data_IF_656670696800
#
_entry.id   IF_656670696800
#
_cell.length_a   1.000
_cell.length_b   1.000
_cell.length_c   1.000
_cell.angle_alpha   90.00
_cell.angle_beta   90.00
_cell.angle_gamma   90.00
#
_symmetry.space_group_name_H-M   'P 1'
#
loop_
_entity.id
_entity.type
_entity.pdbx_description
1 polymer ?
#
# COMPACT_ATOMS: atom_id res chain seq x y z
N UNK A 1 5.72 -6.92 -44.68
CA UNK A 1 6.03 -5.84 -43.32
C UNK A 1 4.69 -6.20 -42.59
N UNK A 2 3.37 -6.44 -42.93
CA UNK A 2 2.04 -6.19 -42.66
C UNK A 2 2.07 -7.59 -41.23
N UNK A 3 3.13 -8.89 -41.44
CA UNK A 3 3.02 -9.83 -40.72
C UNK A 3 3.46 -9.66 -39.41
N UNK A 4 4.73 -8.95 -39.36
CA UNK A 4 5.59 -8.91 -38.78
C UNK A 4 4.86 -7.46 -37.01
N UNK A 5 4.06 -6.46 -37.73
CA UNK A 5 3.22 -5.67 -36.38
C UNK A 5 2.19 -6.68 -36.23
N UNK A 6 1.76 -7.24 -36.65
CA UNK A 6 0.55 -8.35 -36.06
C UNK A 6 1.23 -8.91 -34.98
N UNK A 7 2.37 -9.45 -35.07
CA UNK A 7 2.59 -10.65 -33.74
C UNK A 7 3.45 -9.50 -32.82
N UNK A 8 4.02 -8.33 -32.96
CA UNK A 8 5.13 -7.24 -32.26
C UNK A 8 4.24 -6.38 -31.75
N UNK A 9 2.97 -5.67 -32.00
CA UNK A 9 2.01 -5.27 -31.08
C UNK A 9 1.35 -5.87 -29.87
N UNK A 10 1.53 -7.03 -30.31
CA UNK A 10 0.96 -8.37 -28.92
C UNK A 10 1.54 -8.35 -28.18
N UNK A 11 3.02 -8.70 -28.13
CA UNK A 11 4.23 -8.79 -27.09
C UNK A 11 4.02 -7.08 -26.29
N UNK A 12 4.16 -6.18 -26.99
CA UNK A 12 3.77 -5.16 -26.95
C UNK A 12 2.90 -4.65 -25.64
N UNK A 13 1.62 -4.93 -26.17
CA UNK A 13 0.51 -4.79 -25.24
C UNK A 13 0.73 -5.73 -24.02
N UNK A 14 1.01 -6.91 -24.55
CA UNK A 14 1.17 -7.49 -22.57
C UNK A 14 2.56 -7.28 -21.82
N UNK A 15 3.40 -6.73 -22.23
CA UNK A 15 4.72 -5.84 -21.89
C UNK A 15 3.96 -5.01 -21.10
N UNK A 16 3.14 -3.94 -21.23
CA UNK A 16 2.73 -2.54 -21.09
C UNK A 16 1.66 -2.66 -19.93
N UNK A 17 0.64 -3.75 -20.26
CA UNK A 17 -0.09 -4.48 -18.84
C UNK A 17 0.69 -5.07 -17.66
N UNK A 18 1.90 -5.66 -18.23
CA UNK A 18 2.56 -6.31 -16.92
C UNK A 18 3.79 -5.01 -16.02
N UNK A 19 3.77 -3.70 -16.92
CA UNK A 19 4.32 -2.98 -16.35
C UNK A 19 3.04 -1.68 -15.57
N UNK A 20 2.17 -2.04 -16.08
CA UNK A 20 0.85 -1.00 -15.22
C UNK A 20 0.49 -1.82 -14.00
N UNK A 21 0.51 -3.07 -14.56
CA UNK A 21 0.55 -4.20 -13.06
C UNK A 21 1.56 -3.61 -11.99
N UNK A 22 2.66 -4.30 -12.44
CA UNK A 22 4.22 -3.65 -11.30
C UNK A 22 3.89 -2.15 -10.84
N UNK A 23 3.26 -1.28 -11.40
CA UNK A 23 3.28 0.56 -10.95
C UNK A 23 2.29 0.42 -10.13
N UNK A 24 1.07 -0.41 -9.94
CA UNK A 24 0.12 -0.34 -9.12
C UNK A 24 0.58 -0.83 -7.78
N UNK A 25 1.57 -2.20 -8.36
CA UNK A 25 1.61 -2.47 -6.70
C UNK A 25 3.00 -2.29 -6.33
N UNK A 26 4.05 -1.36 -6.81
CA UNK A 26 5.37 -0.72 -6.09
C UNK A 26 4.71 0.87 -5.42
N UNK A 27 3.23 0.86 -4.96
CA UNK A 27 3.02 2.10 -4.43
C UNK A 27 3.23 2.26 -3.08
N UNK A 28 3.79 0.81 -2.24
CA UNK A 28 3.69 0.86 -1.30
C UNK A 28 4.77 1.49 -0.66
N UNK A 29 5.19 2.89 -0.51
CA UNK A 29 6.13 3.22 0.02
C UNK A 29 6.53 2.40 0.99
N UNK A 30 8.19 2.47 1.29
CA UNK A 30 8.31 2.15 2.47
C UNK A 30 9.15 2.80 3.32
N UNK A 31 8.37 2.80 4.88
CA UNK A 31 8.68 4.07 5.80
C UNK A 31 9.90 4.64 5.69
N UNK A 32 9.60 5.77 6.32
CA UNK A 32 11.41 6.60 6.14
C UNK A 32 12.15 5.78 7.11
N UNK A 33 11.09 5.45 7.93
CA UNK A 33 12.07 5.07 9.79
C UNK A 33 11.36 4.07 10.62
N UNK A 34 11.33 2.78 11.05
CA UNK A 34 11.24 2.72 11.73
C UNK A 34 11.42 2.71 13.54
N UNK A 35 10.14 3.27 13.95
CA UNK A 35 10.83 3.26 15.70
C UNK A 35 10.57 1.99 16.91
N UNK A 36 11.51 1.81 17.49
CA UNK A 36 11.22 0.56 18.66
C UNK A 36 10.01 1.77 18.91
N UNK A 37 9.26 1.61 20.27
CA UNK A 37 8.16 1.53 21.17
C UNK A 37 8.89 2.72 21.91
N UNK A 38 9.98 2.30 22.46
CA UNK A 38 10.81 3.73 23.86
C UNK A 38 11.02 4.43 22.49
N UNK A 39 11.76 4.58 21.39
CA UNK A 39 12.00 6.00 20.55
C UNK A 39 11.22 6.82 19.86
N UNK A 40 9.74 5.87 19.93
CA UNK A 40 8.08 6.45 19.47
C UNK A 40 7.83 7.13 20.59
N UNK A 41 7.90 6.84 21.87
CA UNK A 41 7.64 7.62 22.96
C UNK A 41 8.10 8.47 23.46
N UNK A 42 9.47 8.86 22.83
CA UNK A 42 10.83 9.50 23.33
C UNK A 42 10.38 10.77 22.10
N UNK A 43 9.63 10.35 21.24
CA UNK A 43 9.78 11.57 20.00
C UNK A 43 7.92 11.96 20.38
N UNK A 44 7.42 11.38 20.36
CA UNK A 44 6.19 12.02 21.22
C UNK A 44 6.50 12.66 22.47
N UNK A 45 6.88 12.14 23.67
CA UNK A 45 7.04 13.19 24.16
C UNK A 45 7.95 14.82 24.38
N UNK A 46 9.07 14.37 23.16
CA UNK A 46 9.75 15.76 22.77
C UNK A 46 8.68 16.75 21.98
N UNK A 47 7.24 16.09 22.19
CA UNK A 47 6.40 16.90 21.19
C UNK A 47 6.92 17.07 19.43
N UNK A 48 7.76 16.31 19.50
CA UNK A 48 8.47 15.76 17.40
C UNK A 48 7.15 15.65 16.27
N UNK A 49 6.30 15.28 16.88
CA UNK A 49 4.90 14.26 16.30
C UNK A 49 3.70 15.32 16.04
N UNK A 50 3.78 15.32 14.84
CA UNK A 50 2.69 16.44 13.96
C UNK A 50 1.39 15.37 13.74
N UNK A 51 1.49 14.68 13.36
CA UNK A 51 0.37 13.56 12.89
C UNK A 51 0.60 12.37 13.87
N UNK A 52 -0.34 11.74 13.99
CA UNK A 52 -0.69 9.98 14.04
C UNK A 52 -2.16 9.69 13.91
N UNK A 53 -1.56 8.43 12.91
CA UNK A 53 -2.67 7.45 12.68
C UNK A 53 -2.53 6.17 13.43
N UNK A 54 -3.23 5.50 14.30
CA UNK A 54 -3.02 4.64 14.79
C UNK A 54 -4.14 3.15 14.11
N UNK A 55 -3.67 2.15 13.86
CA UNK A 55 -3.97 1.10 13.16
C UNK A 55 -4.35 -0.13 14.05
N UNK A 56 -5.03 -0.85 14.20
CA UNK A 56 -5.05 -2.36 14.90
C UNK A 56 -4.80 -3.32 13.81
N UNK A 57 -3.72 -3.91 14.06
CA UNK A 57 -2.74 -5.57 13.21
C UNK A 57 -2.71 -6.63 14.02
N UNK A 58 -4.25 -7.53 14.05
CA UNK A 58 -3.71 -9.02 15.24
C UNK A 58 -3.89 -8.21 16.52
N UNK A 59 -2.60 -8.45 16.96
CA UNK A 59 -2.20 -8.25 18.75
C UNK A 59 -1.39 -7.32 19.03
N UNK A 60 -1.37 -6.12 17.96
CA UNK A 60 -0.15 -5.39 17.98
C UNK A 60 -0.90 -4.04 17.28
N UNK A 61 -0.80 -2.89 17.76
CA UNK A 61 -1.26 -1.51 17.03
C UNK A 61 0.14 -0.99 16.38
N UNK A 62 -0.23 -0.96 15.11
CA UNK A 62 0.84 -0.28 14.03
C UNK A 62 0.41 1.41 14.10
N UNK A 63 1.30 2.01 14.33
CA UNK A 63 1.32 3.56 14.43
C UNK A 63 2.16 4.30 13.49
N UNK A 64 1.63 5.11 12.39
CA UNK A 64 1.92 5.59 11.26
C UNK A 64 1.88 7.12 11.71
N UNK A 65 3.26 7.83 11.32
CA UNK A 65 2.90 9.27 11.96
C UNK A 65 4.49 10.11 11.10
N UNK A 66 4.35 11.48 11.32
CA UNK A 66 5.32 12.47 11.22
C UNK A 66 5.82 12.84 11.89
N UNK A 67 7.04 13.75 11.88
CA UNK A 67 7.82 14.11 12.65
C UNK A 67 7.61 15.74 11.63
N UNK A 68 8.08 16.92 13.25
CA UNK A 68 8.47 17.85 12.61
C UNK A 68 9.68 18.18 11.47
N UNK A 69 8.96 18.86 10.22
CA UNK A 69 9.91 18.87 9.25
C UNK A 69 9.73 17.75 7.80
N UNK A 70 9.17 16.65 8.55
CA UNK A 70 8.96 15.55 7.21
C UNK A 70 8.17 15.89 5.75
N UNK A 71 8.60 16.03 4.75
CA UNK A 71 7.77 16.26 3.69
C UNK A 71 6.39 15.02 3.95
N UNK A 72 5.54 15.19 2.35
CA UNK A 72 4.56 15.00 2.77
C UNK A 72 4.55 13.10 2.71
N UNK A 73 5.29 12.65 2.00
CA UNK A 73 5.03 11.25 2.08
C UNK A 73 6.82 10.71 2.29
N UNK A 74 7.36 11.53 3.53
CA UNK A 74 7.69 11.12 4.96
C UNK A 74 7.08 11.04 6.06
N UNK A 75 7.12 8.95 6.46
CA UNK A 75 6.49 8.89 7.83
C UNK A 75 7.49 8.03 8.65
N UNK A 76 7.19 7.97 9.86
CA UNK A 76 7.78 7.01 10.65
C UNK A 76 6.49 5.77 10.75
N UNK A 77 6.82 4.70 10.94
CA UNK A 77 5.86 3.11 11.81
C UNK A 77 6.57 3.28 13.07
N UNK A 78 5.52 2.68 13.77
CA UNK A 78 6.53 2.04 15.27
C UNK A 78 4.86 0.85 15.84
N UNK A 79 5.29 -0.18 15.77
CA UNK A 79 4.98 -1.34 16.73
C UNK A 79 4.61 -1.54 18.04
N UNK A 80 3.39 -1.58 18.55
CA UNK A 80 2.89 -0.88 19.86
C UNK A 80 2.15 -2.17 20.48
N UNK A 81 2.69 -3.43 21.48
CA UNK A 81 1.77 -4.37 21.99
C UNK A 81 0.01 -3.51 22.40
N UNK A 82 -0.64 -4.23 22.19
CA UNK A 82 -2.66 -3.70 22.51
C UNK A 82 -2.44 -4.48 23.83
N UNK A 83 -2.18 -3.20 25.03
CA UNK A 83 -2.36 -3.63 25.98
C UNK A 83 -2.80 -2.46 26.91
N UNK A 84 -3.25 -2.34 28.37
CA UNK A 84 -4.09 -1.21 28.73
C UNK A 84 -2.86 -0.09 29.19
N UNK A 85 -1.88 -0.72 29.76
CA UNK A 85 -0.37 -0.12 30.20
C UNK A 85 -0.31 1.18 28.94
N UNK A 86 -0.04 0.34 27.77
CA UNK A 86 0.18 1.17 26.71
C UNK A 86 -0.44 2.39 26.08
N UNK A 87 -1.93 1.67 26.22
CA UNK A 87 -3.07 2.73 26.22
C UNK A 87 -2.89 4.59 27.08
N UNK A 88 -2.25 3.53 28.35
CA UNK A 88 -2.27 4.55 29.60
C UNK A 88 -1.32 5.42 29.18
N UNK A 89 -0.03 5.10 28.80
CA UNK A 89 1.32 5.80 28.30
C UNK A 89 1.48 6.47 27.32
N UNK A 90 0.22 5.96 26.39
CA UNK A 90 -0.08 7.15 25.11
C UNK A 90 -0.93 8.22 25.15
N UNK A 91 -1.71 8.08 26.66
CA UNK A 91 -2.30 9.22 26.61
C UNK A 91 -2.15 10.18 27.39
N UNK A 92 -0.99 9.31 28.26
CA UNK A 92 -0.13 10.70 29.42
C UNK A 92 1.05 11.23 28.44
N UNK A 93 1.53 10.53 27.24
CA UNK A 93 2.32 11.80 26.65
C UNK A 93 1.73 12.60 25.69
N UNK A 94 0.23 11.92 25.15
CA UNK A 94 -0.42 13.02 24.43
C UNK A 94 -1.03 14.64 25.31
N UNK A 95 -0.94 14.02 26.47
CA UNK A 95 -1.48 15.27 26.90
C UNK A 95 -0.91 16.52 27.51
N UNK A 96 0.68 15.84 27.28
CA UNK A 96 1.60 17.14 27.43
C UNK A 96 1.89 18.37 26.00
N UNK A 97 0.92 17.36 24.97
CA UNK A 97 1.23 18.22 23.59
C UNK A 97 0.42 18.58 22.62
N UNK A 98 0.31 19.49 21.70
CA UNK A 98 -0.66 19.89 20.95
C UNK A 98 -0.31 18.74 19.56
N UNK A 99 -0.97 17.91 19.60
CA UNK A 99 -0.83 16.90 18.75
C UNK A 99 -2.19 17.32 17.42
N UNK A 100 -1.38 17.78 16.11
CA UNK A 100 -2.53 18.80 15.42
C UNK A 100 -3.82 17.94 15.18
N UNK A 101 -3.90 16.00 15.10
CA UNK A 101 -4.58 15.48 14.33
C UNK A 101 -4.22 14.15 14.76
N UNK A 102 -5.31 13.26 15.75
CA UNK A 102 -4.90 11.85 15.68
C UNK A 102 -6.23 11.16 15.02
N UNK A 103 -5.96 10.05 14.16
CA UNK A 103 -6.82 9.16 13.35
C UNK A 103 -6.75 7.80 13.85
N UNK A 104 -7.77 7.28 14.62
CA UNK A 104 -8.29 6.02 14.62
C UNK A 104 -8.32 5.26 13.31
N UNK A 105 -7.44 4.49 12.98
CA UNK A 105 -7.98 3.89 11.84
C UNK A 105 -8.69 2.90 11.75
N UNK A 106 -9.89 1.85 12.00
CA UNK A 106 -10.57 0.38 12.82
C UNK A 106 -9.59 -0.16 11.54
N UNK A 107 -9.47 -1.57 12.48
CA UNK A 107 -8.46 -2.22 12.33
C UNK A 107 -8.99 -2.85 10.50
N UNK A 108 -7.41 -2.62 10.07
CA UNK A 108 -7.54 -2.39 8.55
C UNK A 108 -8.58 -3.75 8.01
N UNK A 109 -9.43 -2.92 7.42
CA UNK A 109 -10.02 -3.82 6.30
C UNK A 109 -9.43 -4.62 5.59
N UNK A 110 -9.25 -5.54 5.74
CA UNK A 110 -8.82 -6.70 5.28
C UNK A 110 -8.73 -6.64 3.69
N UNK A 111 -7.55 -6.49 2.93
CA UNK A 111 -7.96 -5.93 1.20
C UNK A 111 -9.09 -6.55 0.63
N UNK A 112 -10.30 -6.18 0.65
CA UNK A 112 -11.66 -6.79 0.55
C UNK A 112 -11.29 -7.68 -0.60
N UNK A 113 -11.84 -8.82 -0.19
CA UNK A 113 -11.36 -10.16 -0.77
C UNK A 113 -11.86 -9.89 -2.50
N UNK A 114 -13.03 -8.83 -3.09
CA UNK A 114 -13.48 -8.80 -3.82
C UNK A 114 -12.15 -7.65 -4.81
N UNK A 115 -11.59 -6.86 -3.70
CA UNK A 115 -10.46 -5.79 -5.00
C UNK A 115 -9.64 -7.14 -4.91
N UNK A 116 -8.81 -8.38 -4.26
CA UNK A 116 -8.00 -8.83 -4.30
C UNK A 116 -8.71 -9.36 -5.24
N UNK A 117 -9.79 -10.36 -5.60
CA UNK A 117 -10.12 -11.77 -6.46
C UNK A 117 -10.23 -10.36 -7.92
N UNK A 118 -10.55 -9.24 -8.19
CA UNK A 118 -10.28 -8.35 -9.36
C UNK A 118 -8.87 -7.72 -9.56
N UNK A 119 -8.33 -7.78 -8.90
CA UNK A 119 -6.72 -6.97 -9.39
C UNK A 119 -6.05 -8.23 -10.01
N UNK A 120 -5.86 -9.29 -8.95
CA UNK A 120 -5.56 -10.55 -9.18
C UNK A 120 -6.37 -11.22 -10.70
N UNK A 121 -7.18 -11.38 -10.92
CA UNK A 121 -7.98 -11.82 -12.16
C UNK A 121 -7.76 -10.90 -13.17
N UNK A 122 -8.18 -10.00 -13.25
CA UNK A 122 -8.43 -8.74 -14.29
C UNK A 122 -6.81 -9.01 -15.41
N UNK A 123 -5.59 -8.97 -14.54
CA UNK A 123 -4.69 -9.33 -15.39
C UNK A 123 -4.53 -10.69 -16.28
N UNK A 124 -5.35 -12.16 -15.66
CA UNK A 124 -5.26 -12.72 -16.45
C UNK A 124 -6.30 -12.99 -17.59
N UNK A 125 -7.44 -12.21 -17.47
CA UNK A 125 -8.66 -12.24 -18.26
C UNK A 125 -8.17 -11.33 -19.18
N UNK A 126 -7.56 -10.02 -19.09
CA UNK A 126 -6.53 -9.67 -20.34
C UNK A 126 -6.02 -10.54 -21.24
N UNK A 127 -5.46 -11.06 -20.57
CA UNK A 127 -4.16 -12.45 -21.29
C UNK A 127 -4.92 -13.15 -22.20
N UNK A 128 -6.43 -13.72 -21.25
CA UNK A 128 -6.91 -14.93 -21.58
C UNK A 128 -7.43 -13.91 -23.27
N UNK A 129 -8.80 -12.75 -22.95
CA UNK A 129 -9.29 -11.94 -24.13
C UNK A 129 -8.15 -12.11 -25.19
N UNK A 130 -7.01 -11.86 -25.05
CA UNK A 130 -5.51 -11.66 -26.00
C UNK A 130 -5.20 -12.91 -27.32
N UNK A 131 -5.06 -13.77 -26.27
CA UNK A 131 -4.96 -15.39 -26.62
C UNK A 131 -6.11 -15.76 -27.26
N UNK A 132 -7.56 -15.68 -27.35
CA UNK A 132 -8.49 -15.83 -27.99
C UNK A 132 -8.85 -14.68 -29.34
N UNK A 133 -8.20 -13.19 -29.37
CA UNK A 133 -7.70 -12.97 -30.30
C UNK A 133 -7.23 -13.27 -31.22
N UNK A 134 -5.86 -13.78 -30.74
CA UNK A 134 -4.58 -14.26 -31.74
C UNK A 134 -5.58 -15.59 -32.21
N UNK A 135 -6.57 -16.04 -31.67
CA UNK A 135 -6.51 -17.66 -32.16
C UNK A 135 -7.37 -16.98 -33.54
N UNK A 136 -8.51 -16.49 -33.30
CA UNK A 136 -9.86 -15.80 -34.41
C UNK A 136 -9.04 -15.12 -35.46
N UNK A 137 -8.19 -14.09 -35.31
CA UNK A 137 -6.95 -13.76 -35.78
C UNK A 137 -6.56 -15.06 -37.14
N UNK A 138 -5.93 -15.96 -36.76
CA UNK A 138 -5.36 -16.88 -36.95
C UNK A 138 -6.39 -17.84 -37.81
N UNK A 139 -6.99 -18.28 -37.43
CA UNK A 139 -8.16 -18.93 -38.00
C UNK A 139 -9.12 -18.04 -39.16
N UNK A 140 -9.52 -16.50 -39.00
CA UNK A 140 -9.62 -15.80 -40.13
C UNK A 140 -8.93 -16.05 -41.22
N UNK A 141 -7.38 -15.73 -40.95
CA UNK A 141 -6.17 -15.51 -41.99
C UNK A 141 -6.01 -17.03 -42.79
N UNK A 142 -6.60 -18.28 -42.08
CA UNK A 142 -6.39 -19.29 -43.14
C UNK A 142 -7.45 -19.86 -43.72
N UNK A 143 -8.81 -18.96 -43.63
CA UNK A 143 -9.59 -18.91 -44.56
C UNK A 143 -9.46 -17.63 -46.05
#
# INVERSE_FOLDING_TARGET
MKRIFRSKVFYLLIFLVTFGIVLVFNNDKEPTEQLTEDEFFTTLEDGKVTFLEVEQQNSVYEISGRLVGYEKDQYFIASVPNSEIWQDRMNHAIRGHDIEKIEFTPEDKETSGWVTLLTTTIPFVIIFILFLVLLLFRVVIKR
#
